data_IF_233895266744
#
_entry.id   IF_233895266744
#
_cell.length_a   1.000
_cell.length_b   1.000
_cell.length_c   1.000
_cell.angle_alpha   90.00
_cell.angle_beta   90.00
_cell.angle_gamma   90.00
#
_symmetry.space_group_name_H-M   'P 1'
#
loop_
_entity.id
_entity.type
_entity.pdbx_description
1 polymer ?
#
# COMPACT_ATOMS: atom_id res chain seq x y z
N UNK A 1 -5.09 -12.46 -18.77
CA UNK A 1 -3.78 -12.03 -18.38
C UNK A 1 -4.55 -11.15 -17.59
N UNK A 2 -3.85 -11.52 -16.52
CA UNK A 2 -3.99 -10.68 -14.92
C UNK A 2 -3.20 -9.77 -15.20
N UNK A 3 -3.85 -8.47 -15.25
CA UNK A 3 -2.96 -7.36 -15.55
C UNK A 3 -3.22 -6.78 -13.92
N UNK A 4 -1.83 -7.34 -13.19
CA UNK A 4 -1.22 -6.13 -12.30
C UNK A 4 -1.55 -4.96 -12.24
N UNK A 5 -1.75 -4.20 -11.31
CA UNK A 5 -1.06 -3.11 -11.43
C UNK A 5 0.02 -2.46 -11.54
N UNK A 6 0.48 -1.20 -12.49
CA UNK A 6 1.72 -1.11 -12.29
C UNK A 6 1.76 0.01 -11.30
N UNK A 7 3.43 -0.28 -10.87
CA UNK A 7 3.94 0.43 -9.20
C UNK A 7 3.47 1.84 -8.83
N UNK A 8 3.38 2.49 -10.39
CA UNK A 8 2.94 4.01 -10.23
C UNK A 8 1.44 3.93 -9.36
N UNK A 9 0.53 3.01 -10.20
CA UNK A 9 -0.52 3.21 -10.13
C UNK A 9 -1.23 2.66 -8.12
N UNK A 10 0.13 1.20 -7.82
CA UNK A 10 0.09 1.05 -6.65
C UNK A 10 0.35 2.34 -5.57
N UNK A 11 1.13 2.82 -5.34
CA UNK A 11 2.01 4.69 -5.45
C UNK A 11 0.92 5.32 -5.29
N UNK A 12 0.18 6.00 -6.27
CA UNK A 12 -1.32 6.98 -6.65
C UNK A 12 -2.51 5.73 -5.34
N UNK A 13 -2.75 5.10 -5.26
CA UNK A 13 -4.02 4.19 -4.54
C UNK A 13 -3.14 4.47 -2.88
N UNK A 14 -2.29 4.72 -2.41
CA UNK A 14 -1.47 4.75 -1.54
C UNK A 14 -1.26 5.65 -0.81
N UNK A 15 -1.20 6.76 -2.04
CA UNK A 15 -1.40 8.30 -1.16
C UNK A 15 -2.60 8.82 -1.19
N UNK A 16 -3.87 7.82 -1.86
CA UNK A 16 -4.78 8.09 -1.48
C UNK A 16 -5.78 7.99 -0.39
N UNK A 17 -5.25 6.85 -0.03
CA UNK A 17 -5.98 6.38 1.15
C UNK A 17 -5.45 7.06 2.39
N UNK A 18 -6.18 7.62 3.08
CA UNK A 18 -5.58 8.44 4.59
C UNK A 18 -5.18 7.61 5.13
N UNK A 19 -4.20 8.22 6.47
CA UNK A 19 -3.83 7.77 7.71
C UNK A 19 -4.66 7.19 8.27
N UNK A 20 -4.64 5.88 9.44
CA UNK A 20 -5.75 5.07 9.98
C UNK A 20 -5.39 5.89 11.19
N UNK A 21 -4.83 6.40 11.71
CA UNK A 21 -4.45 7.32 12.85
C UNK A 21 -4.97 8.71 13.09
N UNK A 22 -4.56 9.90 12.08
CA UNK A 22 -5.01 11.24 11.85
C UNK A 22 -5.92 11.44 10.90
N UNK A 23 -5.91 10.62 10.27
CA UNK A 23 -6.96 10.47 8.74
C UNK A 23 -6.14 11.67 7.79
N UNK A 24 -5.08 12.12 8.23
CA UNK A 24 -4.51 12.78 6.67
C UNK A 24 -4.08 12.08 5.58
N UNK A 25 -3.48 12.68 4.93
CA UNK A 25 -3.29 12.14 3.16
C UNK A 25 -1.61 12.08 3.32
N UNK A 26 -1.30 13.16 3.80
CA UNK A 26 0.13 13.47 3.73
C UNK A 26 1.30 12.66 4.50
N UNK A 27 2.11 12.02 3.32
CA UNK A 27 3.21 11.00 3.69
C UNK A 27 4.04 11.40 3.62
N UNK A 28 5.08 11.50 4.28
CA UNK A 28 6.70 12.06 4.00
C UNK A 28 7.34 11.13 3.88
N UNK A 29 7.48 9.84 3.57
CA UNK A 29 8.11 8.48 3.04
C UNK A 29 6.25 7.47 2.56
N UNK A 30 7.09 7.24 1.72
CA UNK A 30 6.25 6.47 0.73
C UNK A 30 7.27 5.10 0.14
N UNK A 31 7.17 4.16 -0.18
CA UNK A 31 7.82 2.66 -0.65
C UNK A 31 6.97 1.62 -0.81
N UNK A 32 6.69 1.65 -2.37
CA UNK A 32 5.96 0.80 -2.67
C UNK A 32 7.42 -0.09 -3.76
N UNK A 33 6.80 -1.88 -3.06
CA UNK A 33 7.48 -2.85 -3.43
C UNK A 33 6.62 -4.00 -3.74
N UNK A 34 6.69 -5.07 -4.84
CA UNK A 34 6.43 -6.05 -5.05
C UNK A 34 6.10 -6.88 -3.66
N UNK A 35 4.59 -8.06 -3.96
CA UNK A 35 4.59 -8.64 -2.16
C UNK A 35 5.79 -9.91 -2.26
N UNK A 36 6.32 -9.86 -1.42
CA UNK A 36 6.80 -11.44 -1.49
C UNK A 36 6.24 -12.68 -2.01
N UNK A 37 6.46 -13.79 -2.19
CA UNK A 37 5.71 -14.88 -2.58
C UNK A 37 4.58 -15.58 -1.19
N UNK A 38 5.16 -15.20 0.01
CA UNK A 38 3.98 -15.49 0.89
C UNK A 38 2.85 -14.89 1.11
N UNK A 39 3.03 -13.01 0.63
CA UNK A 39 1.61 -12.56 0.82
C UNK A 39 0.85 -12.79 -0.31
N UNK A 40 1.69 -12.76 -1.48
CA UNK A 40 1.49 -13.13 -2.87
C UNK A 40 0.44 -14.24 -2.66
N UNK A 41 0.83 -15.52 -2.11
CA UNK A 41 -0.15 -16.85 -1.47
C UNK A 41 -1.12 -16.64 -0.73
N UNK A 42 -0.71 -15.96 0.39
CA UNK A 42 -1.90 -16.14 1.61
C UNK A 42 -2.56 -15.03 1.58
N UNK A 43 -2.42 -13.73 1.11
CA UNK A 43 -3.10 -12.98 1.28
C UNK A 43 -3.43 -12.57 -0.02
N UNK A 44 -3.27 -12.35 -1.16
CA UNK A 44 -3.43 -12.28 -2.23
C UNK A 44 -2.83 -10.89 -2.64
N UNK A 45 -2.16 -10.40 -2.09
CA UNK A 45 -1.20 -9.29 -2.12
C UNK A 45 -0.42 -9.39 -3.14
N UNK A 46 -0.34 -8.40 -4.23
CA UNK A 46 0.44 -7.87 -6.00
C UNK A 46 1.27 -7.22 -4.93
N UNK A 47 0.98 -6.31 -4.13
CA UNK A 47 2.09 -4.74 -3.73
C UNK A 47 1.86 -4.35 -2.46
N UNK A 48 3.42 -4.57 -1.79
CA UNK A 48 3.06 -4.11 -0.49
C UNK A 48 3.35 -2.22 -0.33
N UNK A 49 2.89 -1.61 0.14
CA UNK A 49 3.59 -0.03 0.08
C UNK A 49 3.32 -0.11 1.84
N UNK A 50 4.64 0.57 2.20
CA UNK A 50 5.22 1.18 3.38
C UNK A 50 4.95 2.72 3.66
N UNK A 51 4.55 3.01 3.94
CA UNK A 51 4.13 4.53 4.27
C UNK A 51 4.55 5.07 5.54
N UNK A 52 4.73 6.61 5.76
CA UNK A 52 4.91 7.29 7.01
C UNK A 52 4.17 8.62 7.25
N UNK A 53 3.33 8.53 7.77
CA UNK A 53 2.92 9.75 8.06
C UNK A 53 3.61 11.16 8.35
N UNK A 54 3.52 12.19 7.29
CA UNK A 54 4.37 12.85 7.34
C UNK A 54 3.77 14.14 8.95
N UNK A 55 2.59 13.78 9.84
CA UNK A 55 2.00 14.53 10.69
C UNK A 55 1.81 13.89 11.88
N UNK A 56 1.40 13.04 11.71
CA UNK A 56 1.67 11.75 13.41
C UNK A 56 2.76 10.77 13.59
N UNK A 57 3.03 10.68 12.18
CA UNK A 57 4.86 10.14 12.23
C UNK A 57 4.31 8.79 12.19
N UNK A 58 3.11 8.12 12.27
CA UNK A 58 3.08 6.86 12.08
C UNK A 58 3.44 6.12 10.34
N UNK A 59 4.04 4.52 10.93
CA UNK A 59 4.51 3.79 10.14
C UNK A 59 3.34 2.92 9.88
N UNK A 60 2.59 3.30 8.47
CA UNK A 60 1.89 1.90 8.25
C UNK A 60 2.04 1.22 7.21
N UNK A 61 2.00 -0.56 6.83
CA UNK A 61 1.70 -0.93 6.11
C UNK A 61 0.83 -1.28 5.18
N UNK A 62 0.49 -1.47 4.07
CA UNK A 62 -0.89 -1.64 3.11
C UNK A 62 -0.49 -2.52 1.90
N UNK A 63 -1.37 -4.06 2.24
CA UNK A 63 -0.97 -4.61 0.91
C UNK A 63 -2.26 -4.01 -0.11
N UNK A 64 -2.01 -4.35 -1.46
CA UNK A 64 -3.01 -4.41 -3.09
C UNK A 64 -2.30 -5.39 -3.22
N UNK A 65 -3.76 -5.76 -4.13
CA UNK A 65 -3.71 -7.17 -4.90
C UNK A 65 -3.66 -6.84 -6.48
N UNK A 66 -4.00 -7.70 -7.30
CA UNK A 66 -3.42 -7.27 -8.53
C UNK A 66 -4.15 -6.01 -9.33
N UNK A 67 -5.58 -5.83 -8.75
CA UNK A 67 -6.56 -5.03 -9.25
C UNK A 67 -6.03 -3.45 -8.69
N UNK A 68 -5.67 -3.53 -7.69
CA UNK A 68 -5.51 -2.20 -6.53
C UNK A 68 -6.34 -2.48 -5.57
N UNK A 69 -7.28 -3.11 -5.17
CA UNK A 69 -8.01 -2.85 -4.19
C UNK A 69 -7.24 -3.57 -2.77
N UNK A 70 -6.94 -2.87 -1.75
CA UNK A 70 -6.44 -3.05 0.07
C UNK A 70 -7.01 -4.44 0.56
N UNK A 71 -6.05 -5.24 0.33
CA UNK A 71 -6.38 -6.47 1.05
C UNK A 71 -5.88 -6.72 2.35
N UNK A 72 -4.87 -5.90 2.54
CA UNK A 72 -4.42 -5.92 3.98
C UNK A 72 -4.18 -4.16 4.87
N UNK A 73 -4.28 -3.85 6.00
CA UNK A 73 -3.47 -2.48 6.19
C UNK A 73 -3.19 -2.84 7.74
N UNK A 74 -2.25 -2.16 8.43
CA UNK A 74 -1.66 -2.67 9.62
C UNK A 74 -0.15 -1.47 9.66
#
# INVERSE_FOLDING_TARGET
MDQIISRERAEFIARALACEHCQERNFKKLAVKPAPDSHMKELQAAWVVRRVCGVCGLESELGLDADGDVVFLG
#
